data_IF_196537181680
#
_entry.id   IF_196537181680
#
_cell.length_a   1.000
_cell.length_b   1.000
_cell.length_c   1.000
_cell.angle_alpha   90.00
_cell.angle_beta   90.00
_cell.angle_gamma   90.00
#
_symmetry.space_group_name_H-M   'P 1'
#
loop_
_entity.id
_entity.type
_entity.pdbx_description
1 polymer ?
#
# COMPACT_ATOMS: atom_id res chain seq x y z
N UNK A 1 37.06 -6.48 -0.11
CA UNK A 1 37.04 -7.72 0.06
C UNK A 1 35.82 -7.72 1.18
N UNK A 2 34.15 -8.35 1.15
CA UNK A 2 33.75 -8.47 2.02
C UNK A 2 33.28 -9.95 2.15
N UNK A 3 33.58 -10.00 3.74
CA UNK A 3 33.26 -11.35 3.65
C UNK A 3 31.75 -11.53 4.71
N UNK A 4 30.58 -11.58 3.87
CA UNK A 4 29.29 -11.86 4.53
C UNK A 4 29.07 -13.33 4.64
N UNK A 5 29.73 -13.91 5.92
CA UNK A 5 29.30 -15.27 7.10
C UNK A 5 27.96 -15.50 7.10
N UNK A 6 27.29 -16.38 6.39
CA UNK A 6 25.75 -16.59 6.30
C UNK A 6 25.61 -17.83 8.01
N UNK A 7 24.69 -17.22 8.51
CA UNK A 7 24.65 -18.15 9.67
C UNK A 7 24.57 -19.72 9.15
N UNK A 8 24.54 -20.18 9.45
CA UNK A 8 25.00 -21.86 9.52
C UNK A 8 24.61 -22.25 10.61
N UNK A 9 23.30 -22.93 11.02
CA UNK A 9 23.25 -23.64 12.31
C UNK A 9 23.46 -25.02 12.26
N UNK A 10 23.89 -25.40 13.27
CA UNK A 10 24.50 -26.65 13.26
C UNK A 10 23.04 -27.60 12.96
N UNK A 11 23.10 -28.42 12.22
CA UNK A 11 22.09 -29.38 11.67
C UNK A 11 22.48 -30.53 12.80
N UNK A 12 21.52 -30.53 14.07
CA UNK A 12 21.58 -31.82 14.76
C UNK A 12 20.74 -33.01 13.60
N UNK A 13 21.22 -33.45 13.40
CA UNK A 13 20.87 -34.72 11.93
C UNK A 13 19.63 -35.58 12.15
N UNK A 14 19.13 -35.22 13.23
CA UNK A 14 17.72 -35.70 13.83
C UNK A 14 16.74 -34.88 13.77
N UNK A 15 16.39 -33.84 13.29
CA UNK A 15 14.99 -33.01 12.65
C UNK A 15 15.14 -32.94 11.32
N UNK A 16 14.11 -33.87 11.09
CA UNK A 16 13.75 -33.65 9.28
C UNK A 16 12.98 -32.36 9.69
N UNK A 17 12.59 -31.14 8.83
CA UNK A 17 12.36 -30.26 8.56
C UNK A 17 10.71 -30.47 8.40
N UNK A 18 10.04 -29.78 9.68
CA UNK A 18 8.26 -30.03 9.57
C UNK A 18 7.75 -29.47 8.19
N UNK A 19 7.62 -29.80 7.09
CA UNK A 19 7.07 -29.55 6.18
C UNK A 19 5.69 -29.14 6.35
N UNK A 20 5.43 -27.59 6.65
CA UNK A 20 3.93 -27.22 6.21
C UNK A 20 3.24 -27.06 5.67
N UNK A 21 2.13 -27.61 5.00
CA UNK A 21 1.29 -27.42 4.28
C UNK A 21 0.90 -25.71 3.92
N UNK A 22 1.28 -25.43 2.67
CA UNK A 22 0.82 -24.38 2.24
C UNK A 22 -0.85 -24.29 1.46
N UNK A 23 -1.99 -24.09 2.29
CA UNK A 23 -3.09 -24.03 1.99
C UNK A 23 -3.27 -22.61 1.31
N UNK A 24 -2.84 -22.64 -0.07
CA UNK A 24 -2.86 -21.40 -0.97
C UNK A 24 -4.37 -21.23 -0.92
N UNK A 25 -4.55 -19.74 0.31
CA UNK A 25 -5.84 -18.65 0.07
C UNK A 25 -5.33 -18.38 -0.80
N UNK A 26 -6.81 -18.74 -1.97
CA UNK A 26 -6.69 -18.08 -2.77
C UNK A 26 -7.64 -16.92 -2.76
N UNK A 27 -7.30 -15.95 -1.90
CA UNK A 27 -8.31 -14.92 -1.69
C UNK A 27 -8.74 -13.88 -2.84
N UNK A 28 -9.96 -13.98 -3.87
CA UNK A 28 -9.88 -13.14 -4.89
C UNK A 28 -9.44 -11.18 -4.14
N UNK A 29 -8.55 -11.32 -4.88
CA UNK A 29 -7.29 -9.86 -4.29
C UNK A 29 -8.59 -8.60 -4.94
N UNK A 30 -9.39 -8.94 -5.79
CA UNK A 30 -10.44 -8.09 -6.24
C UNK A 30 -11.58 -7.70 -5.08
N UNK A 31 -11.63 -8.39 -4.30
CA UNK A 31 -12.97 -8.39 -3.18
C UNK A 31 -12.63 -7.56 -1.92
N UNK A 32 -11.17 -7.44 -1.77
CA UNK A 32 -10.55 -7.23 -0.77
C UNK A 32 -10.33 -5.09 -0.22
N UNK A 33 -10.38 -4.38 -1.71
CA UNK A 33 -9.77 -3.47 -1.10
C UNK A 33 -10.36 -2.10 -2.54
N UNK A 34 -11.69 -2.62 -3.58
CA UNK A 34 -11.94 -1.38 -3.96
C UNK A 34 -12.83 -0.58 -3.34
N UNK A 35 -11.84 0.57 -2.75
CA UNK A 35 -12.83 1.87 -2.07
C UNK A 35 -13.56 2.32 -3.14
N UNK A 36 -14.52 2.42 -2.89
CA UNK A 36 -15.98 2.88 -3.86
C UNK A 36 -15.52 4.12 -4.49
N UNK A 37 -15.82 4.42 -5.43
CA UNK A 37 -15.69 5.86 -5.73
C UNK A 37 -16.00 7.27 -5.05
N UNK A 38 -17.70 7.09 -4.41
CA UNK A 38 -17.86 8.07 -3.06
C UNK A 38 -16.93 8.14 -1.75
N UNK A 39 -16.45 6.85 -1.21
CA UNK A 39 -15.09 6.77 -0.85
C UNK A 39 -14.07 7.57 -0.41
N UNK A 40 -13.29 7.13 -2.64
CA UNK A 40 -12.39 8.11 -2.40
C UNK A 40 -12.70 9.67 -3.12
N UNK A 41 -13.76 9.66 -3.65
CA UNK A 41 -14.44 11.10 -3.40
C UNK A 41 -14.49 11.97 -1.89
N UNK A 42 -14.99 11.36 -0.88
CA UNK A 42 -14.93 11.68 0.54
C UNK A 42 -13.44 11.46 0.94
N UNK A 43 -12.30 11.08 0.39
CA UNK A 43 -11.11 11.17 1.24
C UNK A 43 -10.05 12.22 0.68
N UNK A 44 -10.24 12.52 -1.00
CA UNK A 44 -9.88 13.62 -1.54
C UNK A 44 -10.36 15.04 -0.68
N UNK A 45 -11.87 15.08 -0.78
CA UNK A 45 -12.61 16.39 -0.19
C UNK A 45 -12.28 16.13 1.51
N UNK A 46 -11.55 15.43 2.13
CA UNK A 46 -11.32 15.76 4.12
C UNK A 46 -9.78 16.40 3.26
N UNK A 47 -9.37 15.72 2.72
CA UNK A 47 -7.46 16.31 2.64
C UNK A 47 -7.39 17.11 1.43
N UNK A 48 -7.79 18.04 1.11
CA UNK A 48 -7.77 18.98 0.04
C UNK A 48 -7.07 20.26 0.83
N UNK A 49 -6.55 20.54 1.86
CA UNK A 49 -5.88 21.35 2.16
C UNK A 49 -4.87 20.79 3.45
N UNK A 50 -3.39 21.04 3.30
CA UNK A 50 -2.43 20.60 4.08
C UNK A 50 -2.94 21.04 5.83
N UNK A 51 -2.64 20.50 6.36
CA UNK A 51 -3.07 20.49 7.81
C UNK A 51 -2.26 21.40 8.66
N UNK A 52 -1.35 21.39 8.21
CA UNK A 52 0.25 22.44 8.83
C UNK A 52 0.06 23.97 7.72
N UNK A 53 -0.15 23.95 6.35
CA UNK A 53 0.08 25.57 6.12
C UNK A 53 -1.08 25.62 5.74
N UNK A 54 -2.30 25.15 5.88
CA UNK A 54 -3.71 25.12 4.98
C UNK A 54 -3.48 25.64 3.77
N UNK A 55 -2.55 25.60 3.14
CA UNK A 55 -2.60 25.60 1.12
C UNK A 55 -3.27 24.50 1.26
N UNK A 56 -3.90 24.91 -0.50
CA UNK A 56 -4.33 23.65 -1.77
C UNK A 56 -3.72 22.51 -2.22
N UNK A 57 -2.13 23.01 -2.07
CA UNK A 57 -1.26 22.35 -2.99
C UNK A 57 -0.66 21.22 -2.38
N UNK A 58 -1.91 20.17 -2.56
CA UNK A 58 -1.82 18.47 -1.60
C UNK A 58 -1.73 17.59 -2.72
N UNK A 59 -0.70 16.66 -2.83
CA UNK A 59 -0.86 15.70 -3.81
C UNK A 59 -1.08 13.78 -3.06
N UNK A 60 -1.38 13.05 -3.51
CA UNK A 60 -1.79 11.70 -3.31
C UNK A 60 -0.63 10.86 -3.00
N UNK A 61 -0.36 10.45 -2.32
CA UNK A 61 0.63 9.06 -2.21
C UNK A 61 -0.03 7.87 -2.23
N UNK A 62 0.49 7.46 -3.66
CA UNK A 62 -0.46 6.11 -4.50
C UNK A 62 0.51 5.12 -4.16
N UNK A 63 0.21 3.71 -4.35
CA UNK A 63 1.13 2.44 -4.30
C UNK A 63 0.89 2.37 -5.90
N UNK A 64 2.44 1.78 -6.16
CA UNK A 64 2.52 1.05 -7.41
C UNK A 64 1.40 -0.12 -7.87
N UNK A 65 -0.08 -0.57 -7.53
CA UNK A 65 -0.95 -1.25 -7.64
C UNK A 65 -2.27 -0.69 -8.46
N UNK A 66 -1.52 0.26 -9.45
CA UNK A 66 -2.89 1.02 -10.20
C UNK A 66 -3.04 -0.13 -11.25
N UNK A 67 -4.66 -0.21 -11.35
CA UNK A 67 -4.98 -1.47 -12.62
C UNK A 67 -4.26 -0.85 -13.84
N UNK A 68 -4.12 -1.62 -14.82
CA UNK A 68 -3.73 -1.51 -15.52
C UNK A 68 -4.57 -1.28 -17.15
N UNK A 69 -4.14 -0.76 -18.34
CA UNK A 69 -5.49 -0.44 -19.18
C UNK A 69 -4.29 -2.01 -19.89
N UNK A 70 -5.33 -1.58 -21.59
CA UNK A 70 -4.65 -2.53 -22.50
C UNK A 70 -3.46 -2.37 -23.06
N UNK A 71 -2.91 -1.24 -23.00
CA UNK A 71 -1.50 -1.18 -23.16
C UNK A 71 -0.75 -0.95 -21.84
N UNK A 72 -0.86 -1.69 -20.82
CA UNK A 72 -0.24 -1.36 -19.66
C UNK A 72 0.38 -0.08 -19.00
N UNK A 73 -0.96 0.73 -19.48
CA UNK A 73 -0.58 2.11 -18.63
C UNK A 73 -1.33 2.29 -17.75
N UNK A 74 -0.67 2.78 -16.44
CA UNK A 74 -1.93 2.94 -14.89
C UNK A 74 -2.93 3.69 -15.35
N UNK A 75 -4.43 3.06 -14.88
CA UNK A 75 -5.76 3.43 -15.07
C UNK A 75 -5.42 4.78 -13.58
N UNK A 76 -5.85 5.93 -13.92
CA UNK A 76 -5.70 6.92 -12.90
C UNK A 76 -6.54 6.58 -11.74
N UNK A 77 -6.32 6.93 -10.70
CA UNK A 77 -7.56 6.81 -9.29
C UNK A 77 -7.61 5.23 -9.57
N UNK A 78 -6.65 4.04 -9.93
CA UNK A 78 -6.81 2.68 -9.52
C UNK A 78 -5.90 2.50 -8.38
N UNK A 79 -5.49 3.24 -8.24
CA UNK A 79 -4.06 2.86 -7.01
C UNK A 79 -4.49 3.06 -5.57
N UNK A 80 -4.20 2.42 -4.85
CA UNK A 80 -4.60 2.44 -3.86
C UNK A 80 -3.54 3.92 -2.97
N UNK A 81 -4.53 4.45 -2.36
CA UNK A 81 -4.28 5.81 -2.01
C UNK A 81 -3.29 5.93 -0.25
N UNK A 82 -2.26 5.61 -0.11
CA UNK A 82 -1.90 5.52 1.15
C UNK A 82 -1.62 6.76 2.08
N UNK A 83 -2.07 7.97 1.77
CA UNK A 83 -1.57 9.10 2.52
C UNK A 83 -1.63 10.41 1.41
N UNK A 84 -0.96 11.57 1.84
CA UNK A 84 -1.22 13.13 1.23
C UNK A 84 -0.11 13.54 1.74
N UNK A 85 0.49 14.53 0.66
CA UNK A 85 1.86 14.61 0.76
C UNK A 85 1.69 17.01 0.48
N UNK A 86 2.26 17.73 0.81
CA UNK A 86 1.93 19.10 0.76
C UNK A 86 2.89 19.52 0.01
N UNK A 87 2.98 19.91 -1.36
CA UNK A 87 4.44 20.13 -2.38
C UNK A 87 4.46 21.66 -1.75
N UNK A 88 4.01 22.43 -0.76
CA UNK A 88 4.33 24.02 -0.48
C UNK A 88 5.22 23.82 0.89
N UNK A 89 4.70 22.94 1.90
CA UNK A 89 5.67 22.92 3.02
C UNK A 89 6.05 20.95 3.25
N UNK A 90 6.04 20.44 2.60
CA UNK A 90 6.40 19.40 2.58
C UNK A 90 5.72 18.15 3.88
N UNK A 91 4.74 18.54 4.62
CA UNK A 91 3.88 17.71 5.21
C UNK A 91 3.56 16.47 4.56
N UNK A 92 3.39 15.48 5.27
CA UNK A 92 2.62 14.37 4.85
C UNK A 92 1.64 13.84 6.33
N UNK A 93 0.84 13.09 5.69
CA UNK A 93 -0.37 12.67 6.48
C UNK A 93 -0.76 11.36 5.67
N UNK A 94 -1.23 10.25 6.92
CA UNK A 94 -2.12 9.19 6.44
C UNK A 94 -3.67 9.23 5.36
N UNK A 95 -3.86 8.43 4.88
CA UNK A 95 -5.25 8.45 4.46
C UNK A 95 -5.61 7.24 5.23
N UNK A 96 -6.99 7.99 5.97
CA UNK A 96 -7.59 6.94 7.34
C UNK A 96 -8.97 6.97 6.35
N UNK A 97 -9.21 5.87 5.70
CA UNK A 97 -10.63 5.34 5.34
C UNK A 97 -11.47 5.31 6.83
N UNK A 98 -12.39 5.80 6.45
CA UNK A 98 -13.59 5.81 7.77
C UNK A 98 -14.01 4.43 7.42
N UNK A 99 -13.20 2.94 8.53
CA UNK A 99 -13.96 1.98 8.13
C UNK A 99 -15.56 1.71 7.57
N UNK A 100 -15.80 1.22 6.64
CA UNK A 100 -17.06 0.73 5.90
C UNK A 100 -17.92 -0.45 7.34
N UNK A 101 -18.50 0.07 8.41
CA UNK A 101 -19.34 -0.83 8.72
C UNK A 101 -20.72 -1.47 8.74
#
# INVERSE_FOLDING_TARGET
MSQLRLYAPALDEEHEPATLPFQPRIIPLRRLSQVSAVQRARLWQRNQACPCCHRITVEPVELEDALLDRKNEPIPGTATVVGFCCESCGTRWPAVYADAQ
#
